data_IF_991050102368
#
_entry.id   IF_991050102368
#
_cell.length_a   1.000
_cell.length_b   1.000
_cell.length_c   1.000
_cell.angle_alpha   90.00
_cell.angle_beta   90.00
_cell.angle_gamma   90.00
#
_symmetry.space_group_name_H-M   'P 1'
#
loop_
_entity.id
_entity.type
_entity.pdbx_description
1 polymer ?
#
# COMPACT_ATOMS: atom_id res chain seq x y z
N UNK A 1 5.52 16.06 28.39
CA UNK A 1 6.23 15.45 27.28
C UNK A 1 5.25 14.54 26.83
N UNK A 2 4.81 13.54 27.79
CA UNK A 2 3.63 12.37 27.20
C UNK A 2 3.21 12.20 25.61
N UNK A 3 2.41 13.42 25.88
CA UNK A 3 0.87 13.85 24.74
C UNK A 3 1.84 14.00 23.48
N UNK A 4 3.35 14.12 23.11
CA UNK A 4 4.26 14.19 22.00
C UNK A 4 4.63 12.78 21.64
N UNK A 5 4.93 12.25 22.51
CA UNK A 5 5.41 10.77 22.16
C UNK A 5 4.02 10.06 21.76
N UNK A 6 2.88 10.25 22.39
CA UNK A 6 1.93 9.22 21.73
C UNK A 6 1.29 9.68 20.73
N UNK A 7 1.38 11.16 20.47
CA UNK A 7 0.96 11.60 18.80
C UNK A 7 2.07 11.25 17.95
N UNK A 8 3.10 11.02 18.53
CA UNK A 8 4.23 10.09 17.28
C UNK A 8 4.21 9.47 17.10
N UNK A 9 3.59 8.20 18.07
CA UNK A 9 3.17 6.78 17.62
C UNK A 9 2.04 6.70 17.11
N UNK A 10 1.21 7.47 17.27
CA UNK A 10 -0.49 7.58 16.60
C UNK A 10 0.11 7.58 15.11
N UNK A 11 0.63 8.92 14.74
CA UNK A 11 1.16 9.32 13.33
C UNK A 11 1.85 8.04 12.89
N UNK A 12 3.07 7.49 13.06
CA UNK A 12 3.65 6.53 12.81
C UNK A 12 2.45 5.28 12.08
N UNK A 13 1.54 4.78 13.77
CA UNK A 13 0.89 3.75 12.97
C UNK A 13 -0.28 3.77 12.13
N UNK A 14 -0.39 5.23 11.96
CA UNK A 14 -1.91 5.90 10.71
C UNK A 14 -0.91 5.70 9.87
N UNK A 15 0.41 6.21 9.74
CA UNK A 15 1.03 6.18 7.91
C UNK A 15 1.40 4.72 7.78
N UNK A 16 1.85 3.68 8.61
CA UNK A 16 1.78 2.40 8.42
C UNK A 16 0.45 1.68 7.80
N UNK A 17 -1.01 2.25 8.65
CA UNK A 17 -2.01 1.70 8.02
C UNK A 17 -2.56 1.80 6.52
N UNK A 18 -1.84 3.57 6.08
CA UNK A 18 -1.87 4.34 5.03
C UNK A 18 -1.17 3.91 4.42
N UNK A 19 0.15 3.38 4.53
CA UNK A 19 0.83 1.99 3.88
C UNK A 19 0.43 0.82 3.09
N UNK A 20 0.07 -0.09 3.85
CA UNK A 20 -1.00 -1.29 3.71
C UNK A 20 -1.92 -0.48 2.28
N UNK A 21 -2.52 0.37 2.60
CA UNK A 21 -3.83 0.87 1.59
C UNK A 21 -3.29 0.94 0.36
N UNK A 22 -2.26 2.33 0.63
CA UNK A 22 -1.38 2.13 -0.59
C UNK A 22 -0.75 0.84 -1.56
N UNK A 23 -0.15 -0.24 -0.76
CA UNK A 23 0.09 -1.22 -1.19
C UNK A 23 -0.90 -1.96 -1.98
N UNK A 24 -1.91 -2.11 -1.53
CA UNK A 24 -3.66 -2.67 -1.83
C UNK A 24 -4.07 -2.02 -3.33
N UNK A 25 -3.93 -0.65 -3.02
CA UNK A 25 -4.62 0.17 -3.88
C UNK A 25 -3.52 -0.23 -5.73
N UNK A 26 -2.10 0.20 -5.53
CA UNK A 26 -1.26 -0.23 -6.25
C UNK A 26 -1.36 -1.63 -6.96
N UNK A 27 -1.32 -2.48 -6.20
CA UNK A 27 -1.70 -4.02 -6.84
C UNK A 27 -3.26 -4.02 -7.92
N UNK A 28 -4.15 -3.77 -7.30
CA UNK A 28 -5.10 -3.32 -7.72
C UNK A 28 -5.62 -2.78 -8.76
N UNK A 29 -4.84 -1.34 -9.01
CA UNK A 29 -5.08 -0.52 -10.15
C UNK A 29 -4.14 -1.06 -11.19
N UNK A 30 -2.72 -1.96 -10.93
CA UNK A 30 -1.92 -2.43 -11.77
C UNK A 30 -2.88 -3.82 -12.73
N UNK A 31 -3.80 -4.43 -11.67
CA UNK A 31 -4.59 -5.68 -12.24
C UNK A 31 -5.87 -5.30 -13.11
N UNK A 32 -6.31 -3.86 -12.67
CA UNK A 32 -7.91 -3.30 -13.58
C UNK A 32 -6.76 -2.86 -15.15
N UNK A 33 -5.55 -2.57 -14.54
CA UNK A 33 -5.08 -2.03 -16.06
C UNK A 33 -4.75 -2.80 -17.13
N UNK A 34 -3.97 -4.09 -16.46
CA UNK A 34 -3.99 -5.21 -17.35
C UNK A 34 -4.99 -5.63 -17.93
N UNK A 35 -6.41 -6.05 -17.18
CA UNK A 35 -7.57 -6.25 -17.42
C UNK A 35 -7.78 -5.50 -18.59
N UNK A 36 -7.78 -3.51 -18.93
CA UNK A 36 -7.98 -3.22 -19.80
C UNK A 36 -7.05 -3.24 -20.95
N UNK A 37 -5.62 -3.61 -20.51
CA UNK A 37 -4.89 -3.70 -22.49
C UNK A 37 -5.34 -5.30 -22.51
N UNK A 38 -5.64 -6.21 -21.59
CA UNK A 38 -6.24 -7.34 -22.60
C UNK A 38 -7.71 -7.26 -22.87
N UNK A 39 -8.26 -6.56 -22.56
CA UNK A 39 -9.50 -6.30 -23.69
C UNK A 39 -9.15 -5.48 -24.55
N UNK A 40 -7.77 -5.15 -24.75
CA UNK A 40 -7.62 -4.29 -26.58
C UNK A 40 -7.17 -3.07 -26.26
N UNK A 41 -7.67 -2.29 -25.12
CA UNK A 41 -6.85 -0.80 -25.09
C UNK A 41 -5.57 -0.60 -25.35
N UNK A 42 -5.26 0.25 -26.04
CA UNK A 42 -3.41 0.42 -26.15
C UNK A 42 -3.17 1.27 -24.70
N UNK A 43 -1.43 1.57 -24.81
CA UNK A 43 -1.24 2.36 -23.54
C UNK A 43 -0.77 4.18 -24.03
N UNK A 44 -1.43 4.28 -25.23
CA UNK A 44 -1.82 5.01 -25.93
C UNK A 44 -3.23 5.69 -25.72
N UNK A 45 -4.37 4.88 -25.72
CA UNK A 45 -5.34 5.19 -25.37
C UNK A 45 -5.55 5.48 -23.96
N UNK A 46 -5.16 4.73 -22.80
CA UNK A 46 -5.08 4.88 -21.65
C UNK A 46 -4.72 5.92 -21.03
N UNK A 47 -3.47 6.43 -21.83
CA UNK A 47 -2.50 7.58 -20.76
C UNK A 47 -3.47 8.91 -21.80
N UNK A 48 -4.10 8.90 -22.74
CA UNK A 48 -5.10 9.52 -23.52
C UNK A 48 -6.04 10.11 -22.49
N UNK A 49 -6.51 9.03 -21.89
CA UNK A 49 -7.90 9.47 -20.85
C UNK A 49 -7.54 9.35 -19.89
N UNK A 50 -5.90 9.63 -19.50
CA UNK A 50 -5.82 10.05 -17.91
C UNK A 50 -5.14 9.22 -17.12
N UNK A 51 -5.13 8.07 -17.61
CA UNK A 51 -4.69 7.21 -16.48
C UNK A 51 -2.85 6.75 -16.42
N UNK A 52 -2.70 6.65 -15.20
CA UNK A 52 -1.22 6.69 -14.45
C UNK A 52 -0.46 5.49 -15.47
N UNK A 53 0.49 5.87 -15.62
CA UNK A 53 1.29 4.53 -16.25
C UNK A 53 1.64 3.47 -14.99
N UNK A 54 1.36 2.59 -15.07
CA UNK A 54 2.16 1.44 -14.37
C UNK A 54 3.69 1.52 -13.54
N UNK A 55 4.43 2.02 -15.20
CA UNK A 55 5.65 2.02 -14.61
C UNK A 55 6.01 3.21 -13.70
N UNK A 56 5.26 4.02 -13.58
CA UNK A 56 5.30 5.77 -12.85
C UNK A 56 4.99 5.04 -10.87
N UNK A 57 3.85 3.93 -11.01
CA UNK A 57 3.30 3.56 -9.91
C UNK A 57 4.26 3.46 -8.74
N UNK A 58 4.21 4.07 -7.19
CA UNK A 58 5.10 3.82 -5.98
C UNK A 58 5.29 2.23 -6.16
N UNK A 59 6.57 1.73 -6.07
CA UNK A 59 7.18 0.78 -5.87
C UNK A 59 6.80 0.51 -3.96
N UNK A 60 5.43 0.38 -3.79
CA UNK A 60 5.71 -0.46 -2.33
C UNK A 60 5.89 -1.69 -1.91
N UNK A 61 7.36 -1.45 -1.21
CA UNK A 61 7.64 -2.85 -0.99
C UNK A 61 6.57 -3.22 0.53
N UNK A 62 6.59 -4.34 0.63
CA UNK A 62 5.46 -5.25 1.45
C UNK A 62 6.31 -4.81 2.95
N UNK A 63 5.39 -3.82 3.59
CA UNK A 63 5.87 -3.87 5.02
C UNK A 63 4.93 -5.06 5.53
N UNK A 64 6.06 -5.57 6.20
CA UNK A 64 5.51 -6.87 6.86
C UNK A 64 4.93 -6.16 8.04
N UNK A 65 3.27 -6.46 8.18
CA UNK A 65 3.05 -5.99 9.78
C UNK A 65 3.88 -6.47 11.04
N UNK A 66 4.27 -5.81 11.57
CA UNK A 66 5.02 -6.62 12.50
C UNK A 66 4.03 -7.45 13.56
N UNK A 67 4.49 -8.46 13.03
CA UNK A 67 3.81 -9.93 13.50
C UNK A 67 3.22 -9.81 15.39
N UNK A 68 1.92 -9.96 15.66
CA UNK A 68 1.60 -9.65 17.07
C UNK A 68 2.93 -10.63 17.54
N UNK A 69 3.81 -10.15 18.12
CA UNK A 69 4.83 -11.40 18.57
C UNK A 69 3.67 -12.36 19.92
N UNK A 70 3.91 -13.33 20.12
CA UNK A 70 3.42 -13.96 20.74
C UNK A 70 4.56 -14.26 21.72
N UNK A 71 4.27 -13.47 22.69
CA UNK A 71 4.70 -13.50 24.01
C UNK A 71 4.71 -14.63 24.87
N UNK A 72 5.63 -15.49 24.56
CA UNK A 72 5.19 -17.08 25.01
C UNK A 72 5.12 -16.92 27.04
N UNK A 73 3.83 -17.48 26.97
CA UNK A 73 3.10 -17.63 28.32
C UNK A 73 3.87 -19.04 28.33
N UNK A 74 4.76 -19.07 29.17
CA UNK A 74 4.89 -19.85 29.65
C UNK A 74 6.54 -19.86 30.81
N UNK A 75 5.88 -19.35 31.98
CA UNK A 75 6.49 -19.49 33.18
C UNK A 75 5.51 -19.13 34.18
N UNK A 76 4.64 -20.02 35.13
CA UNK A 76 4.53 -20.51 36.32
C UNK A 76 4.04 -21.78 36.98
#
# INVERSE_FOLDING_TARGET
MLNQDENRERAVRELGAAMVQLEAGVSSYKDAYKAATDAGWTKRELNAAGFFDVAKLPRVKKIEAPEPSTFNKDEQ
#
